data_IF_745030201562
#
_entry.id   IF_745030201562
#
_cell.length_a   1.000
_cell.length_b   1.000
_cell.length_c   1.000
_cell.angle_alpha   90.00
_cell.angle_beta   90.00
_cell.angle_gamma   90.00
#
_symmetry.space_group_name_H-M   'P 1'
#
loop_
_entity.id
_entity.type
_entity.pdbx_description
1 polymer ?
#
# COMPACT_ATOMS: atom_id res chain seq x y z
N UNK A 1 -1.70 -15.19 -18.56
CA UNK A 1 0.31 -15.44 -17.75
C UNK A 1 0.61 -15.67 -19.65
N UNK A 2 1.09 -14.44 -19.90
CA UNK A 2 2.16 -14.29 -20.72
C UNK A 2 3.57 -15.23 -20.77
N UNK A 3 3.36 -16.18 -21.62
CA UNK A 3 4.49 -16.89 -21.44
C UNK A 3 6.06 -16.29 -21.53
N UNK A 4 7.14 -15.87 -21.20
CA UNK A 4 8.35 -15.10 -21.15
C UNK A 4 9.17 -15.82 -22.10
N UNK A 5 9.54 -14.61 -23.59
CA UNK A 5 10.63 -15.52 -24.73
C UNK A 5 11.59 -15.74 -23.87
N UNK A 6 12.15 -16.84 -24.83
CA UNK A 6 13.40 -17.71 -24.34
C UNK A 6 14.66 -16.55 -23.84
N UNK A 7 14.40 -15.73 -24.90
CA UNK A 7 15.69 -14.44 -24.88
C UNK A 7 15.21 -13.36 -23.70
N UNK A 8 14.03 -13.43 -23.23
CA UNK A 8 13.88 -12.62 -21.98
C UNK A 8 14.09 -12.85 -20.61
N UNK A 9 13.91 -14.36 -20.76
CA UNK A 9 14.54 -15.28 -19.59
C UNK A 9 15.66 -15.22 -19.56
N UNK A 10 16.53 -15.53 -20.38
CA UNK A 10 18.23 -15.54 -20.23
C UNK A 10 19.09 -13.83 -20.00
N UNK A 11 17.88 -12.95 -20.49
CA UNK A 11 18.35 -11.81 -20.06
C UNK A 11 18.34 -11.28 -18.96
N UNK A 12 16.81 -12.15 -18.29
CA UNK A 12 16.61 -11.66 -16.44
C UNK A 12 17.10 -11.85 -15.70
N UNK A 13 17.87 -13.52 -16.24
CA UNK A 13 19.11 -14.29 -15.69
C UNK A 13 20.12 -13.40 -15.48
N UNK A 14 20.56 -13.14 -16.59
CA UNK A 14 22.03 -12.29 -16.28
C UNK A 14 21.38 -11.03 -16.05
N UNK A 15 20.67 -10.54 -15.80
CA UNK A 15 20.56 -8.93 -14.69
C UNK A 15 20.39 -9.07 -13.23
N UNK A 16 19.62 -10.70 -12.79
CA UNK A 16 19.72 -11.12 -11.68
C UNK A 16 20.70 -11.51 -11.12
N UNK A 17 21.71 -11.90 -12.29
CA UNK A 17 23.00 -12.28 -11.58
C UNK A 17 23.98 -11.03 -10.80
N UNK A 18 23.65 -10.04 -11.99
CA UNK A 18 24.76 -9.09 -12.10
C UNK A 18 23.64 -8.06 -11.03
N UNK A 19 23.02 -8.28 -10.38
CA UNK A 19 22.45 -7.37 -9.03
C UNK A 19 22.92 -8.31 -7.99
N UNK A 20 22.84 -9.27 -7.67
CA UNK A 20 23.13 -10.05 -6.79
C UNK A 20 25.10 -9.56 -6.58
N UNK A 21 25.62 -9.60 -7.80
CA UNK A 21 27.08 -9.39 -7.79
C UNK A 21 27.56 -8.12 -7.15
N UNK A 22 26.69 -6.72 -7.71
CA UNK A 22 26.09 -5.63 -6.80
C UNK A 22 26.14 -5.40 -5.59
N UNK A 23 24.52 -6.28 -5.74
CA UNK A 23 24.32 -6.39 -3.93
C UNK A 23 25.67 -6.99 -3.18
N UNK A 24 26.45 -8.31 -3.55
CA UNK A 24 27.26 -9.12 -2.21
C UNK A 24 28.79 -7.94 -2.02
N UNK A 25 28.84 -7.05 -2.86
CA UNK A 25 29.73 -5.79 -2.94
C UNK A 25 29.50 -4.64 -2.11
N UNK A 26 28.01 -4.52 -2.44
CA UNK A 26 27.57 -3.59 -1.45
C UNK A 26 27.97 -3.93 0.29
N UNK A 27 27.74 -5.21 0.47
CA UNK A 27 27.35 -5.64 1.73
C UNK A 27 29.03 -6.31 2.41
N UNK A 28 30.04 -6.56 1.31
CA UNK A 28 31.21 -6.71 1.72
C UNK A 28 31.98 -4.92 2.23
N UNK A 29 31.27 -3.78 1.81
CA UNK A 29 31.59 -2.33 2.24
C UNK A 29 31.18 -1.98 3.33
N UNK A 30 30.00 -2.43 3.89
CA UNK A 30 29.50 -2.60 5.48
C UNK A 30 30.29 -2.95 6.31
N UNK A 31 30.05 -2.19 7.50
CA UNK A 31 30.92 -2.50 8.63
C UNK A 31 29.91 -4.23 9.52
N UNK A 32 30.72 -4.80 10.02
CA UNK A 32 30.15 -6.44 10.48
C UNK A 32 28.73 -6.05 11.06
N UNK A 33 29.14 -5.39 12.05
CA UNK A 33 28.00 -4.59 12.85
C UNK A 33 26.64 -4.54 12.39
N UNK A 34 26.73 -3.50 11.21
CA UNK A 34 25.81 -2.88 10.71
C UNK A 34 24.87 -3.76 9.78
N UNK A 35 25.55 -4.90 9.39
CA UNK A 35 24.99 -5.80 8.45
C UNK A 35 24.37 -6.93 9.46
N UNK A 36 25.04 -7.49 10.91
CA UNK A 36 24.02 -8.10 11.87
C UNK A 36 22.99 -7.28 12.23
N UNK A 37 23.09 -6.10 12.81
CA UNK A 37 22.08 -5.41 12.81
C UNK A 37 20.61 -5.17 12.36
N UNK A 38 21.10 -4.99 10.75
CA UNK A 38 20.17 -4.63 9.57
C UNK A 38 19.60 -6.24 9.37
N UNK A 39 20.75 -7.73 9.62
CA UNK A 39 19.69 -8.70 8.71
C UNK A 39 18.58 -9.10 10.30
N UNK A 40 18.67 -8.64 11.55
CA UNK A 40 17.93 -8.67 12.35
C UNK A 40 16.36 -7.81 12.49
N UNK A 41 16.86 -6.64 11.99
CA UNK A 41 15.98 -6.25 11.22
C UNK A 41 14.69 -6.63 10.50
N UNK A 42 15.67 -6.81 9.56
CA UNK A 42 14.83 -7.77 8.40
C UNK A 42 14.19 -8.90 8.90
N UNK A 43 14.65 -9.96 9.72
CA UNK A 43 14.04 -10.56 10.29
C UNK A 43 13.22 -10.27 11.33
N UNK A 44 12.89 -9.70 11.90
CA UNK A 44 11.79 -8.99 13.06
C UNK A 44 10.79 -8.46 11.91
N UNK A 45 11.11 -7.58 10.81
CA UNK A 45 9.54 -7.32 10.05
C UNK A 45 9.22 -8.28 9.42
N UNK A 46 9.87 -9.31 8.79
CA UNK A 46 9.36 -11.01 8.15
C UNK A 46 8.38 -11.64 9.04
N UNK A 47 8.93 -11.64 10.36
CA UNK A 47 8.00 -12.05 11.72
C UNK A 47 6.89 -11.01 11.84
N UNK A 48 6.71 -9.84 11.15
CA UNK A 48 5.97 -8.78 12.19
C UNK A 48 4.42 -9.61 11.79
N UNK A 49 3.83 -10.54 11.02
CA UNK A 49 2.71 -10.68 10.47
C UNK A 49 2.23 -9.82 9.40
N UNK A 50 0.69 -9.86 8.60
CA UNK A 50 -0.12 -9.21 8.61
C UNK A 50 -0.55 -8.17 9.63
N UNK A 51 -0.70 -6.99 9.16
CA UNK A 51 -1.17 -5.76 10.21
C UNK A 51 -2.31 -6.06 10.12
N UNK A 52 -3.39 -6.51 11.39
CA UNK A 52 -4.23 -6.35 11.69
C UNK A 52 -5.66 -5.39 10.81
N UNK A 53 -6.60 -5.89 10.55
CA UNK A 53 -7.41 -4.78 9.69
C UNK A 53 -7.64 -3.59 11.00
N UNK A 54 -8.32 -2.65 10.48
CA UNK A 54 -8.70 -1.44 11.65
C UNK A 54 -10.30 -2.07 11.70
N UNK A 55 -10.56 -1.82 12.67
CA UNK A 55 -11.88 -2.01 13.41
C UNK A 55 -13.01 -1.40 12.34
N UNK A 56 -14.25 -2.14 12.02
CA UNK A 56 -15.15 -1.29 10.95
C UNK A 56 -15.48 -0.28 11.93
N UNK A 57 -16.21 1.06 11.04
CA UNK A 57 -16.59 1.94 11.70
C UNK A 57 -17.48 2.02 12.19
N UNK A 58 -18.39 2.47 13.37
CA UNK A 58 -20.26 2.36 13.33
C UNK A 58 -20.78 2.98 12.24
N UNK A 59 -21.50 1.74 11.79
CA UNK A 59 -22.87 2.15 11.00
C UNK A 59 -23.39 3.90 11.03
N UNK A 60 -23.33 4.96 10.15
CA UNK A 60 -23.54 6.40 10.09
C UNK A 60 -22.30 7.41 10.13
N UNK A 61 -21.43 6.92 10.89
CA UNK A 61 -19.83 7.53 10.87
C UNK A 61 -19.33 7.60 9.82
N UNK A 62 -19.54 8.82 8.68
CA UNK A 62 -19.00 9.05 7.65
C UNK A 62 -17.38 8.86 8.00
N UNK A 63 -16.49 8.32 6.80
CA UNK A 63 -14.73 7.76 7.29
C UNK A 63 -14.24 9.21 6.75
N UNK A 64 -14.95 10.53 5.93
CA UNK A 64 -14.63 11.03 5.89
C UNK A 64 -15.68 12.97 6.44
N UNK A 65 -15.16 13.46 6.82
CA UNK A 65 -16.19 14.62 7.31
C UNK A 65 -16.47 15.31 5.80
N UNK A 66 -17.45 15.67 5.48
CA UNK A 66 -17.71 16.76 4.18
C UNK A 66 -16.29 17.55 4.17
N UNK A 67 -15.91 17.87 3.34
CA UNK A 67 -15.01 19.05 3.32
C UNK A 67 -15.85 20.57 3.27
N UNK A 68 -15.01 21.42 4.43
CA UNK A 68 -15.69 22.75 4.96
C UNK A 68 -15.98 23.54 3.33
N UNK A 69 -17.58 23.73 3.41
CA UNK A 69 -17.84 24.42 1.76
C UNK A 69 -18.59 23.34 1.72
N UNK A 70 -18.79 22.45 1.90
CA UNK A 70 -19.50 20.82 1.19
C UNK A 70 -20.67 20.08 1.95
N UNK A 71 -20.90 20.80 2.96
CA UNK A 71 -22.16 20.51 3.71
C UNK A 71 -23.32 20.08 3.04
N UNK A 72 -24.29 19.04 3.66
CA UNK A 72 -25.31 18.89 3.30
C UNK A 72 -26.23 19.58 2.86
N UNK A 73 -27.12 19.67 1.49
CA UNK A 73 -27.93 20.32 1.36
C UNK A 73 -29.10 20.17 2.19
N UNK A 74 -30.06 21.65 2.85
CA UNK A 74 -31.14 21.10 3.48
C UNK A 74 -32.35 20.40 2.62
N UNK A 75 -33.33 19.48 3.20
CA UNK A 75 -33.82 18.77 2.21
C UNK A 75 -34.73 19.81 2.09
N UNK A 76 -35.31 19.71 0.67
CA UNK A 76 -35.92 20.09 -0.17
C UNK A 76 -37.63 20.36 0.72
N UNK A 77 -37.84 21.39 1.27
CA UNK A 77 -39.29 21.53 1.64
C UNK A 77 -40.71 20.91 1.05
N UNK A 78 -41.44 20.10 1.18
CA UNK A 78 -42.56 19.58 0.19
C UNK A 78 -43.53 20.82 0.11
N UNK A 79 -43.79 20.60 -1.51
CA UNK A 79 -43.99 21.82 -2.00
C UNK A 79 -45.84 21.87 -1.63
N UNK A 80 -46.17 22.78 -1.23
CA UNK A 80 -47.36 23.08 -0.62
C UNK A 80 -48.56 22.46 -1.74
N UNK A 81 -49.55 21.61 -1.68
CA UNK A 81 -50.18 21.50 -2.88
C UNK A 81 -51.40 22.53 -3.12
N UNK A 82 -51.22 23.01 -4.49
CA UNK A 82 -52.28 24.04 -4.39
C UNK A 82 -53.38 23.10 -4.98
N UNK A 83 -54.54 23.28 -3.99
CA UNK A 83 -55.38 23.03 -4.15
C UNK A 83 -56.37 23.76 -5.26
N UNK A 84 -56.43 23.57 -6.37
CA UNK A 84 -57.76 24.60 -6.91
C UNK A 84 -59.26 23.92 -6.71
N UNK A 85 -60.18 25.17 -6.12
CA UNK A 85 -61.86 24.56 -6.51
C UNK A 85 -61.81 24.40 -8.12
#
# INVERSE_FOLDING_TARGET
MTKHSRRERERRVAETERVKEIESAWVRSVPPQTAAAFALSVQAARERGPIERPPDMAPGTMPNPPRPGREPKPPKEPARSRRSY
#
